data_IF_145133278162
#
_entry.id   IF_145133278162
#
_cell.length_a   1.000
_cell.length_b   1.000
_cell.length_c   1.000
_cell.angle_alpha   90.00
_cell.angle_beta   90.00
_cell.angle_gamma   90.00
#
_symmetry.space_group_name_H-M   'P 1'
#
loop_
_entity.id
_entity.type
_entity.pdbx_description
1 polymer ?
#
# COMPACT_ATOMS: atom_id res chain seq x y z
N UNK A 1 20.02 -10.14 14.51
CA UNK A 1 19.03 -9.15 13.14
C UNK A 1 18.87 -8.05 13.88
N UNK A 2 18.08 -8.07 14.85
CA UNK A 2 17.30 -6.49 15.14
C UNK A 2 18.24 -5.66 15.44
N UNK A 3 19.53 -5.57 16.99
CA UNK A 3 20.80 -5.49 17.19
C UNK A 3 21.47 -4.98 16.05
N UNK A 4 21.62 -5.84 14.76
CA UNK A 4 22.11 -5.02 13.48
C UNK A 4 21.67 -4.32 12.77
N UNK A 5 20.16 -4.61 12.55
CA UNK A 5 19.53 -3.59 11.82
C UNK A 5 19.54 -2.30 12.71
N UNK A 6 18.90 -2.20 13.91
CA UNK A 6 19.51 -1.24 14.56
C UNK A 6 20.90 -0.01 14.43
N UNK A 7 21.90 -0.88 14.84
CA UNK A 7 23.30 -0.63 14.13
C UNK A 7 23.55 -0.17 12.89
N UNK A 8 22.91 -0.39 11.81
CA UNK A 8 22.67 -0.21 10.47
C UNK A 8 21.23 1.12 10.62
N UNK A 9 21.17 2.09 11.49
CA UNK A 9 20.65 3.33 11.54
C UNK A 9 18.86 2.69 11.68
N UNK A 10 18.02 1.32 11.28
CA UNK A 10 16.83 1.14 11.09
C UNK A 10 16.36 1.98 12.54
N UNK A 11 15.31 2.13 12.60
CA UNK A 11 14.47 2.74 13.76
C UNK A 11 13.03 1.54 14.12
N UNK A 12 12.88 1.31 15.25
CA UNK A 12 11.58 -0.15 15.65
C UNK A 12 10.39 0.48 14.76
N UNK A 13 9.74 1.07 14.45
CA UNK A 13 8.73 2.16 13.69
C UNK A 13 8.84 1.51 12.17
N UNK A 14 9.96 1.19 11.88
CA UNK A 14 10.22 0.96 10.46
C UNK A 14 10.73 -0.65 10.36
N UNK A 15 10.67 -1.58 11.40
CA UNK A 15 10.58 -2.54 10.99
C UNK A 15 9.25 -3.41 12.00
N UNK A 16 8.61 -3.87 10.99
CA UNK A 16 7.05 -4.37 10.63
C UNK A 16 7.13 -5.72 11.04
N UNK A 17 6.98 -6.53 12.26
CA UNK A 17 6.85 -7.76 12.67
C UNK A 17 6.00 -8.76 12.21
N UNK A 18 5.89 -9.48 11.89
CA UNK A 18 4.58 -10.90 11.42
C UNK A 18 3.92 -10.30 10.24
N UNK A 19 4.12 -9.45 9.62
CA UNK A 19 3.93 -9.04 8.67
C UNK A 19 2.92 -9.82 7.51
N UNK A 20 1.54 -9.91 7.63
CA UNK A 20 1.07 -10.48 7.15
C UNK A 20 0.23 -10.19 5.45
N UNK A 21 1.19 -11.44 4.79
CA UNK A 21 0.53 -11.21 3.55
C UNK A 21 -0.60 -11.73 2.81
N UNK A 22 -0.82 -13.24 3.38
CA UNK A 22 -1.68 -13.79 2.89
C UNK A 22 -2.92 -14.19 4.36
N UNK A 23 -4.14 -14.22 4.24
CA UNK A 23 -4.81 -14.94 5.37
C UNK A 23 -4.74 -16.60 5.19
N UNK A 24 -4.23 -17.40 3.95
CA UNK A 24 -4.36 -18.49 3.78
C UNK A 24 -6.29 -18.57 2.74
N UNK A 25 -5.63 -19.23 1.48
CA UNK A 25 -6.74 -19.85 0.50
C UNK A 25 -8.06 -20.89 1.52
N UNK A 26 -9.23 -20.47 1.37
CA UNK A 26 -10.05 -21.17 2.07
C UNK A 26 -10.46 -22.18 0.95
N UNK A 27 -9.64 -23.38 1.64
CA UNK A 27 -10.13 -25.13 1.23
C UNK A 27 -11.21 -25.38 1.54
N UNK A 28 -12.02 -25.58 0.27
CA UNK A 28 -13.22 -26.32 0.32
C UNK A 28 -13.72 -27.73 -0.38
N UNK A 29 -12.56 -28.54 -0.95
CA UNK A 29 -12.44 -29.86 -1.50
C UNK A 29 -13.22 -30.38 -0.13
N UNK A 30 -14.89 -31.10 -0.71
CA UNK A 30 -14.70 -31.96 -0.39
C UNK A 30 -15.32 -32.42 1.37
N UNK A 31 -15.52 -31.51 2.42
CA UNK A 31 -15.38 -31.33 3.83
C UNK A 31 -15.69 -29.85 4.60
N UNK A 32 -15.39 -30.08 6.21
CA UNK A 32 -15.99 -28.76 6.80
C UNK A 32 -14.34 -28.03 6.19
N UNK A 33 -14.94 -26.70 5.81
CA UNK A 33 -13.88 -25.76 5.12
C UNK A 33 -12.86 -25.62 6.05
N UNK A 34 -11.43 -25.72 5.31
CA UNK A 34 -10.20 -25.20 6.16
C UNK A 34 -9.32 -24.35 5.36
N UNK A 35 -8.88 -23.78 6.50
CA UNK A 35 -7.86 -21.94 5.77
C UNK A 35 -6.69 -22.99 5.59
N UNK A 36 -6.24 -22.71 4.32
CA UNK A 36 -4.68 -23.18 3.64
C UNK A 36 -3.64 -22.22 4.74
N UNK A 37 -2.46 -22.56 4.16
CA UNK A 37 -1.26 -21.98 4.82
C UNK A 37 -1.37 -20.42 4.67
N UNK A 38 -1.30 -19.22 5.79
CA UNK A 38 -1.11 -18.25 5.88
C UNK A 38 0.34 -17.76 5.44
N UNK A 39 0.39 -16.60 4.79
CA UNK A 39 1.75 -15.94 4.30
C UNK A 39 1.89 -15.14 4.90
N UNK A 40 3.29 -15.02 6.37
CA UNK A 40 3.96 -13.81 6.79
C UNK A 40 5.16 -13.97 6.88
N UNK A 41 5.76 -12.43 6.26
CA UNK A 41 7.30 -12.39 6.49
C UNK A 41 7.41 -12.28 8.37
N UNK A 42 8.48 -12.77 8.57
CA UNK A 42 8.94 -12.26 10.22
C UNK A 42 9.24 -10.99 10.04
N UNK A 43 9.74 -10.29 9.61
CA UNK A 43 9.79 -8.68 9.15
C UNK A 43 9.78 -8.46 7.94
N UNK A 44 9.42 -6.63 7.28
CA UNK A 44 9.32 -6.09 6.54
C UNK A 44 9.83 -4.77 6.49
N UNK A 45 11.03 -4.60 6.21
CA UNK A 45 11.35 -3.11 6.20
C UNK A 45 10.83 -2.23 5.69
N UNK A 46 10.25 -0.78 6.38
CA UNK A 46 9.95 0.15 5.78
C UNK A 46 10.51 1.64 5.59
N UNK A 47 11.05 1.78 4.53
CA UNK A 47 11.87 3.46 4.84
C UNK A 47 10.90 4.27 5.60
N UNK A 48 9.48 4.36 4.90
CA UNK A 48 8.47 5.05 5.57
C UNK A 48 7.36 4.19 6.04
N UNK A 49 6.43 4.30 6.97
CA UNK A 49 4.88 4.26 7.41
C UNK A 49 4.56 3.43 6.35
N UNK A 50 4.31 2.36 5.57
CA UNK A 50 3.32 1.95 4.67
C UNK A 50 4.24 1.73 2.73
N UNK A 51 5.34 2.28 3.48
CA UNK A 51 6.58 2.12 2.45
C UNK A 51 7.64 0.78 2.20
N UNK A 52 7.19 -0.33 1.97
CA UNK A 52 8.05 -1.52 1.74
C UNK A 52 9.03 -1.18 1.14
N UNK A 53 10.41 -1.74 1.63
CA UNK A 53 11.37 -1.74 0.62
C UNK A 53 12.32 -2.88 0.91
N UNK A 54 12.07 -3.69 1.57
CA UNK A 54 12.75 -4.95 1.80
C UNK A 54 11.76 -5.86 2.53
N UNK A 55 12.06 -7.18 2.74
CA UNK A 55 11.31 -8.11 3.78
C UNK A 55 12.92 -9.11 4.19
N UNK A 56 12.79 -9.52 5.31
CA UNK A 56 13.37 -10.20 6.23
C UNK A 56 12.63 -11.63 6.62
N UNK A 57 13.06 -12.75 6.39
CA UNK A 57 12.77 -13.98 6.66
C UNK A 57 14.39 -14.52 7.90
N UNK A 58 13.90 -14.94 8.97
CA UNK A 58 14.38 -15.32 9.92
C UNK A 58 14.56 -16.82 10.50
N UNK A 59 15.49 -17.65 10.46
CA UNK A 59 15.28 -18.55 11.22
C UNK A 59 16.12 -18.75 12.39
N UNK A 60 15.85 -19.99 13.04
CA UNK A 60 16.26 -20.24 14.49
C UNK A 60 17.86 -20.52 14.12
N UNK A 61 18.82 -20.05 15.20
CA UNK A 61 20.32 -19.73 14.47
C UNK A 61 20.63 -21.40 14.70
N UNK A 62 20.23 -22.23 15.34
CA UNK A 62 20.39 -24.06 15.11
C UNK A 62 20.50 -23.93 13.68
N UNK A 63 19.66 -23.29 12.71
CA UNK A 63 19.38 -23.85 11.10
C UNK A 63 19.61 -22.93 9.81
N UNK A 64 20.39 -23.37 9.25
CA UNK A 64 20.83 -22.76 8.18
C UNK A 64 20.35 -21.25 7.94
N UNK A 65 21.07 -20.32 7.62
CA UNK A 65 20.37 -18.90 6.90
C UNK A 65 19.78 -19.74 5.68
N UNK A 66 20.63 -20.40 4.72
CA UNK A 66 20.17 -20.50 3.46
C UNK A 66 18.76 -21.50 3.68
N UNK A 67 18.58 -22.31 4.35
CA UNK A 67 17.10 -22.70 4.27
C UNK A 67 15.69 -21.67 4.38
N UNK A 68 15.82 -20.08 4.27
CA UNK A 68 15.02 -19.55 4.18
C UNK A 68 15.18 -18.21 2.89
N UNK A 69 15.85 -18.47 1.67
CA UNK A 69 15.96 -17.96 1.19
C UNK A 69 15.15 -17.94 -0.22
N UNK A 70 14.64 -19.50 -0.52
CA UNK A 70 13.25 -19.42 -1.42
C UNK A 70 12.04 -18.96 -0.98
N UNK A 71 12.16 -18.76 0.69
CA UNK A 71 10.52 -18.09 1.85
C UNK A 71 10.87 -16.51 1.12
N UNK A 72 12.02 -15.86 1.25
CA UNK A 72 12.48 -14.49 1.38
C UNK A 72 12.03 -14.52 -0.28
N UNK A 73 12.51 -14.91 -1.10
CA UNK A 73 12.32 -14.58 -2.61
C UNK A 73 10.49 -14.34 -2.62
N UNK A 74 10.22 -15.44 -2.48
CA UNK A 74 8.60 -15.90 -2.71
C UNK A 74 7.60 -14.57 -2.08
N UNK A 75 8.42 -13.92 -0.71
CA UNK A 75 7.75 -13.27 -0.46
C UNK A 75 8.01 -11.35 -0.70
N UNK A 76 9.25 -11.60 -1.26
CA UNK A 76 9.58 -10.28 -1.89
C UNK A 76 8.64 -10.28 -2.97
N UNK A 77 8.77 -11.02 -4.21
CA UNK A 77 8.10 -11.44 -4.97
C UNK A 77 6.78 -11.03 -4.80
N UNK A 78 5.99 -11.11 -3.82
CA UNK A 78 4.54 -10.84 -3.80
C UNK A 78 4.29 -9.41 -3.24
N UNK A 79 5.35 -9.18 -2.65
CA UNK A 79 5.42 -7.52 -2.31
C UNK A 79 5.93 -6.48 -2.77
N UNK A 80 6.35 -7.17 -4.30
CA UNK A 80 7.07 -6.34 -5.04
C UNK A 80 8.13 -5.58 -4.44
N UNK A 81 9.09 -5.93 -3.74
CA UNK A 81 10.60 -5.31 -3.43
C UNK A 81 11.71 -6.27 -4.05
N UNK A 82 12.77 -4.96 -4.36
CA UNK A 82 13.98 -5.00 -5.41
C UNK A 82 14.76 -6.38 -4.56
N UNK A 83 14.36 -6.17 -2.83
CA UNK A 83 15.64 -6.91 -2.18
C UNK A 83 14.59 -7.48 -0.84
N UNK A 84 15.65 -8.88 -0.68
CA UNK A 84 14.98 -9.54 0.52
C UNK A 84 16.49 -10.10 1.32
N UNK A 85 15.88 -10.85 2.72
CA UNK A 85 17.22 -10.59 3.15
C UNK A 85 16.28 -12.54 3.98
N UNK A 86 17.82 -13.75 4.14
CA UNK A 86 17.67 -14.67 4.76
C UNK A 86 18.86 -14.85 5.75
N UNK A 87 18.59 -14.81 7.23
CA UNK A 87 18.89 -15.19 8.00
C UNK A 87 18.95 -15.74 9.38
N UNK A 88 19.86 -16.32 9.86
CA UNK A 88 19.64 -17.16 10.85
C UNK A 88 20.07 -16.53 12.46
N UNK A 89 20.54 -15.54 12.61
CA UNK A 89 21.31 -14.52 13.40
C UNK A 89 22.90 -14.32 13.49
N UNK A 90 23.24 -15.26 12.70
CA UNK A 90 24.87 -15.50 12.60
C UNK A 90 25.07 -14.81 11.12
N UNK A 91 24.51 -15.57 9.81
CA UNK A 91 24.94 -15.50 8.79
C UNK A 91 24.05 -14.82 8.25
N UNK A 92 23.81 -13.30 7.09
CA UNK A 92 22.90 -12.51 6.50
C UNK A 92 23.20 -13.08 5.11
N UNK A 93 22.19 -13.50 4.63
CA UNK A 93 22.13 -13.53 2.92
C UNK A 93 21.47 -12.17 2.61
N UNK A 94 21.53 -11.77 1.55
CA UNK A 94 21.20 -10.38 0.49
C UNK A 94 20.95 -11.35 -0.99
N UNK A 95 19.61 -11.10 -1.44
CA UNK A 95 19.09 -11.14 -2.54
C UNK A 95 18.45 -10.24 -3.27
N UNK A 96 18.84 -9.93 -4.60
CA UNK A 96 18.66 -8.65 -5.20
C UNK A 96 17.82 -8.94 -6.08
N UNK A 97 16.72 -9.41 -6.24
CA UNK A 97 15.80 -9.57 -6.63
C UNK A 97 15.56 -8.74 -8.83
N UNK A 98 16.33 -7.65 -8.65
CA UNK A 98 16.39 -6.44 -9.51
C UNK A 98 17.99 -7.06 -10.40
N UNK A 99 18.91 -7.24 -9.86
CA UNK A 99 20.06 -7.84 -10.38
C UNK A 99 19.92 -9.27 -10.20
N UNK A 100 19.29 -9.52 -9.74
CA UNK A 100 19.44 -11.22 -9.51
C UNK A 100 20.77 -12.22 -8.76
N UNK A 101 21.02 -11.27 -8.01
CA UNK A 101 21.96 -12.01 -6.69
C UNK A 101 21.78 -12.47 -5.52
N UNK A 102 22.85 -13.52 -5.55
CA UNK A 102 22.51 -13.49 -3.80
C UNK A 102 24.20 -13.73 -3.22
N UNK A 103 23.95 -13.27 -2.28
CA UNK A 103 25.69 -12.42 -1.38
C UNK A 103 25.54 -13.26 -0.24
N UNK A 104 26.32 -13.48 0.51
CA UNK A 104 26.60 -13.18 2.20
C UNK A 104 27.31 -11.93 1.99
N UNK A 105 26.27 -10.85 3.37
CA UNK A 105 26.74 -9.75 3.63
C UNK A 105 27.00 -9.65 5.56
N UNK A 106 27.87 -9.02 5.67
CA UNK A 106 28.62 -8.60 7.11
C UNK A 106 27.28 -8.00 7.50
N UNK A 107 26.71 -7.07 7.37
CA UNK A 107 25.92 -5.94 7.60
C UNK A 107 24.78 -5.38 6.91
N UNK A 108 23.71 -5.47 7.28
CA UNK A 108 22.74 -4.96 6.83
C UNK A 108 22.77 -3.42 6.30
N UNK A 109 22.32 -2.99 4.61
CA UNK A 109 22.44 -1.29 4.44
C UNK A 109 21.64 -0.48 5.49
N UNK A 110 21.36 1.01 5.85
CA UNK A 110 21.32 1.47 5.88
C UNK A 110 19.88 1.60 5.15
N UNK A 111 18.57 2.39 6.09
CA UNK A 111 17.43 2.93 5.66
C UNK A 111 17.46 3.86 4.43
N UNK A 112 18.61 4.82 3.91
CA UNK A 112 18.75 5.33 2.82
C UNK A 112 19.36 4.46 2.06
N UNK A 113 20.36 3.79 2.45
CA UNK A 113 21.07 2.79 1.09
C UNK A 113 20.09 1.78 0.37
N UNK A 114 19.35 0.92 1.18
CA UNK A 114 18.21 0.28 0.76
C UNK A 114 17.13 1.40 0.36
N UNK A 115 16.70 2.07 0.59
CA UNK A 115 15.78 3.65 -0.18
C UNK A 115 16.59 3.70 -1.35
N UNK A 116 17.42 4.11 -1.75
CA UNK A 116 18.28 4.41 -2.99
C UNK A 116 18.39 3.40 -3.87
N UNK A 117 18.96 2.13 -3.33
CA UNK A 117 18.50 1.02 -4.41
C UNK A 117 17.31 0.82 -4.55
N UNK A 118 15.74 0.65 -4.01
CA UNK A 118 14.67 0.44 -4.28
C UNK A 118 14.52 1.88 -5.35
N UNK A 119 14.81 2.56 -5.01
CA UNK A 119 14.00 4.48 -6.08
C UNK A 119 15.09 4.02 -7.42
N UNK A 120 16.35 3.48 -7.20
CA UNK A 120 16.89 2.90 -8.89
C UNK A 120 16.26 1.60 -9.51
N UNK A 121 16.00 0.95 -8.53
CA UNK A 121 15.14 -0.70 -9.29
C UNK A 121 13.83 -0.30 -9.12
N UNK A 122 13.10 1.11 -8.79
CA UNK A 122 12.22 1.05 -9.64
C UNK A 122 11.91 2.53 -10.50
N UNK A 123 12.74 2.68 -11.06
CA UNK A 123 13.33 4.11 -11.62
C UNK A 123 12.15 5.88 -11.05
N UNK A 124 12.62 5.55 -9.91
CA UNK A 124 12.13 6.79 -9.30
C UNK A 124 13.17 7.97 -8.68
N UNK A 125 13.40 8.61 -10.14
CA UNK A 125 14.60 9.46 -9.90
C UNK A 125 14.04 10.86 -9.51
N UNK A 126 12.65 11.17 -9.29
CA UNK A 126 11.62 12.68 -9.10
C UNK A 126 11.31 12.55 -7.69
N UNK A 127 11.82 13.44 -7.25
CA UNK A 127 11.70 13.91 -5.64
C UNK A 127 10.03 14.06 -5.36
N UNK A 128 9.65 14.98 -6.40
CA UNK A 128 8.12 14.94 -5.78
C UNK A 128 7.11 13.54 -6.00
N UNK A 129 7.60 12.72 -6.95
CA UNK A 129 7.29 11.17 -6.69
C UNK A 129 7.44 10.65 -5.67
N UNK A 130 8.54 10.88 -5.15
CA UNK A 130 8.92 10.20 -3.93
C UNK A 130 8.40 10.71 -2.69
N UNK A 131 8.15 11.58 -2.80
CA UNK A 131 7.59 12.51 -1.75
C UNK A 131 6.03 12.16 -1.87
N UNK A 132 5.60 12.34 -2.71
CA UNK A 132 3.69 11.77 -2.77
C UNK A 132 4.01 10.04 -2.39
N UNK A 133 4.59 9.34 -2.50
CA UNK A 133 4.85 7.62 -2.28
C UNK A 133 5.29 7.59 -0.97
N UNK A 134 6.09 8.19 -0.38
CA UNK A 134 6.40 8.59 1.06
C UNK A 134 5.36 8.91 2.18
N UNK A 135 4.35 9.86 1.57
CA UNK A 135 3.15 10.40 2.46
C UNK A 135 2.51 9.12 2.90
N UNK A 136 1.97 9.46 4.08
CA UNK A 136 1.74 8.09 5.42
C UNK A 136 0.11 7.76 4.39
N UNK A 137 0.08 6.36 5.02
CA UNK A 137 -1.61 6.22 5.06
C UNK A 137 -2.50 6.90 6.32
N UNK A 138 -3.77 7.02 6.16
CA UNK A 138 -4.43 7.63 7.04
C UNK A 138 -5.41 6.43 7.62
N UNK A 139 -5.22 6.25 8.69
CA UNK A 139 -5.70 5.37 9.65
C UNK A 139 -6.81 5.81 10.48
N UNK A 140 -7.31 7.05 10.36
CA UNK A 140 -8.47 7.68 10.96
C UNK A 140 -9.87 6.80 10.83
N UNK A 141 -10.04 6.84 9.76
CA UNK A 141 -10.95 5.84 9.39
C UNK A 141 -11.46 4.62 10.22
N UNK A 142 -12.26 3.92 10.86
CA UNK A 142 -12.61 3.06 11.47
C UNK A 142 -13.02 2.27 11.08
N UNK A 143 -13.43 1.09 11.41
CA UNK A 143 -13.99 -0.49 11.48
C UNK A 143 -15.08 -0.28 12.37
N UNK A 144 -16.34 -1.25 12.48
CA UNK A 144 -17.09 -1.43 13.04
C UNK A 144 -17.16 -1.54 14.84
N UNK A 145 -15.82 -2.23 14.60
CA UNK A 145 -15.52 -2.83 16.44
C UNK A 145 -14.47 -1.71 16.50
N UNK A 146 -14.17 -0.63 15.15
CA UNK A 146 -13.46 0.58 16.30
C UNK A 146 -12.36 0.73 16.02
N UNK A 147 -11.73 -0.14 15.61
CA UNK A 147 -10.12 -0.57 15.23
C UNK A 147 -10.19 0.03 14.01
N UNK A 148 -8.28 1.03 13.60
CA UNK A 148 -8.11 1.41 12.65
C UNK A 148 -8.66 0.26 10.91
N UNK A 149 -8.56 1.15 9.98
CA UNK A 149 -8.91 0.27 8.99
C UNK A 149 -7.58 0.65 8.15
N UNK A 150 -6.64 -0.43 8.56
CA UNK A 150 -4.89 -0.44 7.83
C UNK A 150 -5.43 -1.40 6.53
N UNK A 151 -4.67 -0.69 5.54
CA UNK A 151 -4.74 -1.28 3.97
C UNK A 151 -3.93 -2.49 3.98
N UNK A 152 -4.37 -3.92 3.87
CA UNK A 152 -3.74 -4.67 3.20
C UNK A 152 -2.60 -4.65 2.53
N UNK A 153 -1.96 -5.66 2.05
CA UNK A 153 -0.94 -5.68 1.26
C UNK A 153 -0.70 -5.27 -0.24
N UNK A 154 -1.50 -5.81 -0.40
CA UNK A 154 -2.07 -5.86 -2.00
C UNK A 154 -3.19 -4.34 -2.04
N UNK A 155 -3.85 -3.48 -1.17
CA UNK A 155 -4.21 -2.49 -0.90
C UNK A 155 -3.17 -1.72 -1.09
N UNK A 156 -1.96 -1.50 -0.36
CA UNK A 156 -1.00 -0.90 -0.06
C UNK A 156 -0.30 -0.77 -1.82
N UNK A 157 0.11 -1.65 -2.18
CA UNK A 157 0.78 -1.87 -3.25
C UNK A 157 -0.03 -1.09 -4.55
N UNK A 158 -1.59 -1.40 -4.39
CA UNK A 158 -2.77 -1.02 -5.42
C UNK A 158 -2.46 0.83 -5.40
N UNK A 159 -2.57 1.46 -3.87
CA UNK A 159 -2.30 2.53 -4.00
C UNK A 159 -1.48 3.10 -4.26
N UNK A 160 -0.12 2.94 -3.84
CA UNK A 160 1.38 3.17 -3.98
C UNK A 160 1.79 3.12 -5.67
N UNK A 161 0.81 1.97 -6.20
CA UNK A 161 1.30 2.11 -8.00
C UNK A 161 0.09 3.26 -8.70
N UNK A 162 -1.17 3.48 -7.97
CA UNK A 162 -1.87 4.14 -8.60
C UNK A 162 -1.29 5.64 -8.43
N UNK A 163 -0.61 6.58 -7.49
CA UNK A 163 0.27 7.28 -6.91
C UNK A 163 1.48 7.79 -7.57
N UNK A 164 2.00 6.24 -7.73
CA UNK A 164 3.22 6.94 -8.50
C UNK A 164 3.24 7.10 -10.22
N UNK A 165 1.79 6.30 -10.39
CA UNK A 165 1.36 6.41 -11.95
C UNK A 165 1.20 7.68 -11.99
N UNK A 166 0.29 8.50 -10.79
CA UNK A 166 -0.28 9.96 -11.47
C UNK A 166 0.73 10.77 -11.28
N UNK A 167 1.79 10.76 -10.23
CA UNK A 167 3.28 10.98 -10.21
C UNK A 167 4.25 11.28 -11.43
N UNK A 168 4.01 10.62 -12.32
CA UNK A 168 4.45 10.23 -13.33
C UNK A 168 3.73 10.77 -14.59
N UNK A 169 2.75 11.65 -14.59
CA UNK A 169 1.91 12.78 -15.29
C UNK A 169 0.76 11.20 -16.02
N UNK A 170 0.96 10.25 -15.56
CA UNK A 170 -0.39 9.14 -16.36
C UNK A 170 -1.67 9.50 -15.74
N UNK A 171 -2.52 9.99 -17.31
CA UNK A 171 -3.64 10.50 -17.10
C UNK A 171 -4.85 8.91 -16.64
N UNK A 172 -4.26 8.04 -17.10
CA UNK A 172 -5.27 7.30 -16.87
C UNK A 172 -4.57 6.28 -16.66
N UNK A 173 -5.07 5.46 -15.37
CA UNK A 173 -4.42 4.17 -13.96
C UNK A 173 -6.06 3.57 -14.47
N UNK A 174 -5.45 2.40 -14.72
CA UNK A 174 -6.76 0.81 -14.48
C UNK A 174 -6.19 0.55 -13.33
N UNK A 175 -7.06 -0.13 -11.98
CA UNK A 175 -6.40 -0.91 -11.16
C UNK A 175 -7.61 -2.00 -10.99
N UNK A 176 -7.65 -3.19 -11.57
CA UNK A 176 -8.17 -4.55 -11.72
C UNK A 176 -7.77 -5.42 -9.82
N UNK A 177 -9.30 -5.09 -9.32
CA UNK A 177 -9.58 -5.95 -7.86
C UNK A 177 -10.86 -6.38 -7.87
N UNK A 178 -10.99 -7.59 -7.21
CA UNK A 178 -12.22 -8.75 -7.48
C UNK A 178 -13.49 -7.81 -6.27
N UNK A 179 -14.61 -7.96 -6.29
CA UNK A 179 -15.23 -7.83 -5.52
C UNK A 179 -15.08 -8.15 -4.54
N UNK A 180 -15.12 -7.44 -3.00
CA UNK A 180 -15.21 -7.25 -1.62
C UNK A 180 -13.55 -7.27 -1.58
N UNK A 181 -12.99 -6.96 -2.18
CA UNK A 181 -11.64 -6.86 -1.67
C UNK A 181 -11.12 -5.18 -0.99
N UNK A 182 -11.80 -4.43 -0.85
CA UNK A 182 -12.09 -3.19 -0.46
C UNK A 182 -11.37 -1.95 -1.23
N UNK A 183 -11.70 -2.18 -2.35
CA UNK A 183 -11.71 -0.90 -3.58
C UNK A 183 -12.07 0.50 -2.77
N UNK A 184 -12.97 0.42 -2.14
CA UNK A 184 -13.41 2.19 -1.17
C UNK A 184 -12.00 2.25 -0.87
N UNK A 185 -12.00 1.38 0.40
CA UNK A 185 -10.42 1.83 1.07
C UNK A 185 -9.26 2.30 0.18
N UNK A 186 -8.75 1.21 -0.85
CA UNK A 186 -8.06 2.14 -1.98
C UNK A 186 -8.30 3.49 -2.32
N UNK A 187 -9.45 3.72 -3.25
CA UNK A 187 -10.06 4.92 -3.52
C UNK A 187 -10.00 6.11 -2.59
N UNK A 188 -10.18 5.76 -1.42
CA UNK A 188 -9.81 6.77 -0.05
C UNK A 188 -8.34 6.99 -0.30
N UNK A 189 -7.56 5.98 -0.19
CA UNK A 189 -6.27 6.17 0.71
C UNK A 189 -5.37 7.14 -0.85
N UNK A 190 -5.69 6.52 -2.28
CA UNK A 190 -5.21 7.47 -3.10
C UNK A 190 -5.48 9.09 -2.90
N UNK A 191 -6.64 9.29 -2.97
CA UNK A 191 -7.17 10.30 -2.64
C UNK A 191 -6.17 11.26 -1.18
N UNK A 192 -6.47 10.59 0.08
CA UNK A 192 -5.60 11.08 0.72
C UNK A 192 -4.28 11.08 1.07
N UNK A 193 -3.37 10.52 0.38
CA UNK A 193 -2.35 10.63 -0.02
C UNK A 193 -1.68 12.15 -0.64
N UNK A 194 -2.32 12.04 -2.13
CA UNK A 194 -2.82 13.58 -3.16
C UNK A 194 -3.06 14.62 -2.39
N UNK A 195 -4.21 14.10 -1.36
CA UNK A 195 -4.67 15.77 -0.52
C UNK A 195 -3.41 15.98 0.64
N UNK A 196 -3.00 15.12 1.40
CA UNK A 196 -1.46 15.53 2.28
C UNK A 196 -0.61 15.96 1.62
N UNK A 197 -0.42 15.44 0.46
CA UNK A 197 1.10 15.91 -0.49
C UNK A 197 0.48 17.44 -0.59
N UNK A 198 -0.38 17.49 -0.71
CA UNK A 198 -0.69 18.58 -1.97
C UNK A 198 -1.05 18.75 -3.59
N UNK A 199 -1.22 17.57 -3.65
CA UNK A 199 -0.57 17.16 -5.06
C UNK A 199 -1.70 18.07 -5.90
N UNK A 200 -1.32 18.16 -7.79
CA UNK A 200 -0.22 18.28 -7.61
C UNK A 200 1.12 19.17 -7.88
N UNK A 201 0.75 20.28 -7.53
CA UNK A 201 1.18 22.17 -6.71
C UNK A 201 1.11 22.70 -6.20
N UNK A 202 1.61 22.60 -4.81
CA UNK A 202 1.24 22.84 -3.37
C UNK A 202 -0.35 23.01 -3.22
N UNK A 203 -1.20 22.37 -4.16
CA UNK A 203 -2.69 22.70 -3.99
C UNK A 203 -3.60 21.31 -3.70
N UNK A 204 -4.84 21.65 -3.04
CA UNK A 204 -5.86 20.48 -2.92
C UNK A 204 -6.36 19.93 -3.66
N UNK A 205 -6.40 18.82 -4.02
CA UNK A 205 -6.37 18.22 -5.20
C UNK A 205 -8.56 18.17 -5.08
N UNK A 206 -8.72 18.51 -6.87
CA UNK A 206 -10.14 18.32 -6.77
C UNK A 206 -10.53 16.94 -7.63
N UNK A 207 -11.47 16.24 -6.55
CA UNK A 207 -11.25 15.06 -7.06
C UNK A 207 -12.93 14.82 -7.46
N UNK A 208 -13.22 13.90 -8.18
CA UNK A 208 -14.77 13.34 -8.95
C UNK A 208 -14.28 11.40 -8.68
N UNK A 209 -15.48 11.36 -7.29
CA UNK A 209 -15.74 9.56 -7.08
C UNK A 209 -17.19 9.85 -8.09
N UNK A 210 -17.25 9.21 -8.84
CA UNK A 210 -17.94 8.49 -9.98
C UNK A 210 -18.36 7.18 -9.42
N UNK A 211 -19.68 6.54 -8.95
CA UNK A 211 -19.97 4.93 -9.03
C UNK A 211 -22.00 5.01 -9.81
N UNK A 212 -22.39 4.06 -10.09
CA UNK A 212 -22.79 3.82 -11.29
C UNK A 212 -24.37 4.07 -9.93
N UNK A 213 -24.82 3.76 -8.60
CA UNK A 213 -25.95 3.78 -7.70
C UNK A 213 -25.70 4.65 -6.49
N UNK A 214 -27.03 5.44 -5.87
CA UNK A 214 -26.77 6.47 -5.14
C UNK A 214 -26.22 6.37 -3.71
N UNK A 215 -26.10 4.38 -3.40
CA UNK A 215 -26.26 3.64 -2.31
C UNK A 215 -24.33 3.46 -2.69
N UNK A 216 -23.62 3.46 -3.57
CA UNK A 216 -22.34 2.81 -3.88
C UNK A 216 -21.65 4.52 -4.08
N UNK A 217 -22.25 5.47 -3.94
CA UNK A 217 -21.80 7.16 -3.70
C UNK A 217 -21.83 7.28 -2.09
N UNK A 218 -23.23 7.07 -1.51
CA UNK A 218 -23.69 7.71 -0.28
C UNK A 218 -22.57 6.84 0.60
N UNK A 219 -22.54 5.66 0.85
CA UNK A 219 -21.75 4.55 2.02
C UNK A 219 -20.31 4.96 1.66
N UNK A 220 -19.57 5.35 0.82
CA UNK A 220 -18.28 5.89 0.06
C UNK A 220 -17.81 7.38 1.15
N UNK A 221 -19.27 7.90 0.82
CA UNK A 221 -18.94 8.79 1.17
C UNK A 221 -19.19 9.58 2.71
N UNK A 222 -20.18 8.60 3.65
CA UNK A 222 -20.12 9.13 4.75
C UNK A 222 -19.23 8.31 5.66
N UNK A 223 -19.10 6.99 5.04
CA UNK A 223 -18.06 5.94 5.90
C UNK A 223 -16.38 6.53 5.54
N UNK A 224 -15.82 6.87 4.68
CA UNK A 224 -14.71 6.97 4.34
C UNK A 224 -14.71 8.72 3.71
N UNK A 225 -15.04 9.29 2.88
CA UNK A 225 -14.88 10.85 2.87
C UNK A 225 -15.03 11.71 3.86
N UNK A 226 -16.21 11.96 4.34
CA UNK A 226 -16.98 12.77 4.91
C UNK A 226 -15.76 12.56 6.30
N UNK A 227 -15.84 11.19 6.70
CA UNK A 227 -14.52 11.25 8.12
C UNK A 227 -13.09 11.92 8.37
N UNK A 228 -12.72 11.76 6.66
CA UNK A 228 -11.34 12.13 6.50
C UNK A 228 -11.45 13.04 6.11
N UNK A 229 -12.09 13.67 5.31
CA UNK A 229 -11.82 15.67 4.67
C UNK A 229 -13.00 16.39 4.84
N UNK A 230 -13.96 15.77 5.52
CA UNK A 230 -14.93 16.93 6.34
C UNK A 230 -15.78 17.38 5.12
N UNK A 231 -15.79 19.03 5.51
CA UNK A 231 -16.32 20.10 4.62
C UNK A 231 -15.77 19.71 3.32
N UNK A 232 -14.67 19.27 3.25
CA UNK A 232 -14.11 19.52 1.71
C UNK A 232 -15.28 18.44 0.90
N UNK A 233 -15.95 17.84 1.13
CA UNK A 233 -16.72 16.78 0.32
C UNK A 233 -18.04 17.59 0.06
N UNK A 234 -18.57 17.59 -0.62
CA UNK A 234 -20.08 17.67 -1.25
C UNK A 234 -20.29 16.57 -2.68
N UNK A 235 -21.72 16.20 -2.27
CA UNK A 235 -22.55 15.66 -3.54
C UNK A 235 -22.69 15.81 -4.23
N UNK A 236 -22.47 15.46 -5.25
CA UNK A 236 -23.04 16.48 -6.28
C UNK A 236 -24.44 15.84 -6.90
N UNK A 237 -25.45 16.92 -6.61
CA UNK A 237 -27.13 16.49 -7.39
C UNK A 237 -27.16 17.36 -8.28
N UNK A 238 -28.37 16.92 -8.96
CA UNK A 238 -29.03 17.91 -9.71
C UNK A 238 -29.25 19.40 -10.17
N UNK A 239 -28.75 20.12 -9.49
CA UNK A 239 -28.72 21.51 -9.02
C UNK A 239 -27.04 22.05 -9.00
N UNK A 240 -26.86 23.11 -9.36
CA UNK A 240 -25.74 23.92 -9.39
C UNK A 240 -24.38 23.66 -8.14
N UNK A 241 -23.42 22.83 -8.96
CA UNK A 241 -22.39 22.16 -8.14
C UNK A 241 -21.29 23.26 -7.48
N UNK A 242 -21.16 23.22 -5.96
CA UNK A 242 -20.42 24.56 -5.10
C UNK A 242 -18.79 23.90 -5.63
N UNK A 243 -18.88 25.05 -6.23
CA UNK A 243 -17.47 25.68 -7.19
C UNK A 243 -16.24 25.27 -5.95
N UNK A 244 -16.71 25.78 -4.47
CA UNK A 244 -15.44 26.23 -3.62
C UNK A 244 -15.46 24.98 -2.56
N UNK A 245 -15.81 23.43 -3.06
CA UNK A 245 -15.26 22.44 -2.35
C UNK A 245 -14.48 21.13 -3.47
N UNK A 246 -13.83 20.34 -3.00
CA UNK A 246 -12.77 19.85 -3.43
C UNK A 246 -13.11 18.00 -3.56
N UNK A 247 -14.15 17.42 -3.21
CA UNK A 247 -14.13 16.04 -3.46
C UNK A 247 -15.75 16.18 -3.79
N UNK A 248 -15.86 15.57 -4.78
CA UNK A 248 -17.69 15.47 -5.33
C UNK A 248 -17.72 13.76 -5.60
N UNK A 249 -17.99 13.24 -4.51
CA UNK A 249 -19.03 11.85 -4.74
C UNK A 249 -20.30 11.87 -6.08
N UNK A 250 -20.62 11.39 -6.92
CA UNK A 250 -21.52 11.73 -7.44
C UNK A 250 -22.64 9.99 -8.17
N UNK A 251 -23.43 9.80 -8.15
CA UNK A 251 -23.55 8.87 -9.04
C UNK A 251 -23.92 9.03 -10.43
N UNK A 252 -24.04 8.19 -11.54
CA UNK A 252 -23.98 7.80 -12.82
C UNK A 252 -25.73 9.09 -13.07
N UNK A 253 -26.43 8.24 -12.13
CA UNK A 253 -27.98 8.39 -13.16
C UNK A 253 -27.94 10.24 -12.48
N UNK A 254 -27.34 10.73 -11.80
CA UNK A 254 -27.84 12.03 -11.45
C UNK A 254 -27.11 12.78 -13.07
N UNK A 255 -25.80 12.40 -13.47
CA UNK A 255 -25.64 13.04 -14.89
C UNK A 255 -25.61 12.54 -16.48
N UNK A 256 -26.96 11.47 -16.21
CA UNK A 256 -27.55 11.35 -17.48
C UNK A 256 -28.55 12.30 -17.85
N UNK A 257 -28.34 13.31 -18.75
CA UNK A 257 -29.00 14.44 -19.31
C UNK A 257 -30.56 13.63 -19.74
N UNK A 258 -31.53 14.09 -18.58
CA UNK A 258 -32.77 14.51 -18.52
C UNK A 258 -33.59 14.01 -20.09
N UNK A 259 -33.64 12.88 -20.43
CA UNK A 259 -34.26 12.54 -22.04
C UNK A 259 -35.29 12.99 -22.81
N UNK A 260 -35.00 14.02 -23.47
CA UNK A 260 -35.82 14.47 -24.68
C UNK A 260 -36.80 13.65 -25.14
N UNK A 261 -38.28 14.01 -24.12
CA UNK A 261 -39.12 13.36 -24.60
C UNK A 261 -40.11 14.55 -25.20
#
# INVERSE_FOLDING_TARGET
>A
MERQLDRAGWSRDQLVDEYVITDGRILAAGGRPRRGMNLRADYVLEYRPGVPVAVVEVKRTSIKADDGIEQAKRYAKKLELPVAYATNGVKIYEIDLNVGTLIEIDDYPSPEELWARFRHAKGLDDEAITDLLTTPFDHSVKNWDNTPKIPRYYQRLAVNKAVEAIGRGQDRVLLVLATGTGKTLVAYQIVKKLWQARWPEGRLPRVLYLADRNILVDQPKDEYFVKGFGEAVHKLGRGIAQSGRHIYPVSSVVLRPSGRG
#
